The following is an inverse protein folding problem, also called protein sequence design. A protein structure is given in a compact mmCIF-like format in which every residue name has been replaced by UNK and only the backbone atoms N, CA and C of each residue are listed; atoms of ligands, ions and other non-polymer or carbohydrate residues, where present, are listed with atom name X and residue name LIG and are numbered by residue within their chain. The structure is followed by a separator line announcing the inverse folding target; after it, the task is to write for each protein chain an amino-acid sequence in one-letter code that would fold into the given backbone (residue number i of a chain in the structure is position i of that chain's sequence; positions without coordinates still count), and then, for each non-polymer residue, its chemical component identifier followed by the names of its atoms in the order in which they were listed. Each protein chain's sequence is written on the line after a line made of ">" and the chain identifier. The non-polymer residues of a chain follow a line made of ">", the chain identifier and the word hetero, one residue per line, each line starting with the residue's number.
data_IF_567700645957
#
_entry.id   IF_567700645957
#
_cell.length_a   1.000
_cell.length_b   1.000
_cell.length_c   1.000
_cell.angle_alpha   90.00
_cell.angle_beta   90.00
_cell.angle_gamma   90.00
#
_symmetry.space_group_name_H-M   'P 1'
#
loop_
_entity.id
_entity.type
_entity.pdbx_description
1 polymer ?
#
# COMPACT_ATOMS: atom_id res chain seq x y z
N UNK A 1 7.95 -32.37 -5.77
CA UNK A 1 7.81 -31.08 -4.94
C UNK A 1 8.19 -30.45 -3.87
N UNK A 2 8.45 -29.51 -4.17
CA UNK A 2 9.25 -28.51 -3.36
C UNK A 2 8.77 -27.37 -2.70
N UNK A 3 9.13 -27.66 -0.95
CA UNK A 3 8.45 -26.68 -0.42
C UNK A 3 9.02 -25.23 -0.49
N UNK A 4 8.49 -24.30 -1.08
CA UNK A 4 8.65 -23.12 -1.09
C UNK A 4 8.95 -22.13 -0.11
N UNK A 5 10.14 -22.10 0.29
CA UNK A 5 10.23 -21.66 2.04
C UNK A 5 9.94 -20.31 2.23
N UNK A 6 9.24 -19.70 2.77
CA UNK A 6 8.85 -18.48 3.05
C UNK A 6 9.79 -17.51 3.88
N UNK A 7 11.03 -16.74 2.94
CA UNK A 7 12.05 -16.41 3.07
C UNK A 7 11.09 -14.89 3.97
N UNK A 8 11.06 -14.80 5.23
CA UNK A 8 10.84 -13.66 6.26
C UNK A 8 11.69 -12.24 5.54
N UNK A 9 11.28 -11.42 5.16
CA UNK A 9 11.65 -10.03 4.93
C UNK A 9 12.76 -9.48 5.96
N UNK A 10 13.91 -9.11 5.69
CA UNK A 10 14.94 -8.66 6.96
C UNK A 10 14.73 -6.79 6.52
N UNK A 11 14.04 -6.00 6.12
CA UNK A 11 13.84 -5.29 6.57
C UNK A 11 12.14 -4.53 6.20
N UNK A 12 11.63 -3.52 6.87
CA UNK A 12 10.39 -3.08 6.15
C UNK A 12 10.21 -2.32 5.07
N UNK A 13 11.17 -1.84 4.26
CA UNK A 13 11.55 -1.61 2.60
C UNK A 13 11.59 -2.79 2.03
N UNK A 14 12.19 -3.85 2.60
CA UNK A 14 11.75 -4.60 1.37
C UNK A 14 10.68 -5.36 1.16
N UNK A 15 9.62 -5.51 2.64
CA UNK A 15 8.59 -6.18 2.72
C UNK A 15 7.45 -5.01 2.18
N UNK A 16 7.46 -3.84 2.22
CA UNK A 16 7.32 -2.86 1.54
C UNK A 16 7.31 -2.51 -0.32
N UNK A 17 8.69 -3.51 -0.29
CA UNK A 17 8.70 -3.48 -2.06
C UNK A 17 8.33 -4.86 -2.60
N UNK A 18 8.29 -6.05 -1.84
CA UNK A 18 7.43 -6.87 -2.30
C UNK A 18 6.17 -6.93 -1.62
N UNK A 19 5.24 -6.15 -0.70
CA UNK A 19 3.99 -6.05 -0.74
C UNK A 19 3.11 -5.00 -1.86
N UNK A 20 4.31 -4.18 -2.12
CA UNK A 20 4.08 -3.59 -3.15
C UNK A 20 2.98 -3.83 -4.49
N UNK A 21 2.57 -5.24 -4.83
CA UNK A 21 1.91 -5.27 -6.17
C UNK A 21 0.79 -6.35 -5.35
N UNK A 22 0.04 -6.16 -4.46
CA UNK A 22 -1.27 -6.34 -4.21
C UNK A 22 -1.95 -5.72 -3.58
N UNK A 23 -1.91 -4.14 -3.76
CA UNK A 23 -3.25 -3.21 -3.12
C UNK A 23 -3.74 -2.61 -4.42
N UNK A 24 -4.42 -3.45 -5.68
CA UNK A 24 -5.40 -2.67 -6.06
C UNK A 24 -6.27 -1.66 -5.83
N UNK A 25 -6.04 -0.34 -6.51
CA UNK A 25 -7.20 1.10 -6.34
C UNK A 25 -7.23 1.45 -5.16
N UNK A 26 -6.51 2.05 -4.19
CA UNK A 26 -6.70 2.70 -3.03
C UNK A 26 -5.81 3.61 -2.67
N UNK A 27 -5.22 4.49 -3.92
CA UNK A 27 -3.91 5.17 -3.34
C UNK A 27 -3.76 6.64 -2.15
N UNK A 28 -5.55 6.69 -1.46
CA UNK A 28 -5.60 7.33 -1.08
C UNK A 28 -5.18 6.74 0.51
N UNK A 29 -5.62 5.51 0.83
CA UNK A 29 -5.27 4.81 1.89
C UNK A 29 -3.87 4.47 2.73
N UNK A 30 -3.33 3.82 1.94
CA UNK A 30 -1.58 3.54 2.00
C UNK A 30 -1.32 4.72 2.31
N UNK A 31 -1.62 6.18 1.66
CA UNK A 31 -0.93 6.96 1.85
C UNK A 31 -1.37 7.52 2.85
N UNK A 32 -2.03 7.68 3.09
CA UNK A 32 -2.60 8.00 4.53
C UNK A 32 -1.92 7.60 5.41
N UNK A 33 -2.41 5.66 5.60
CA UNK A 33 -1.50 5.61 6.78
C UNK A 33 -0.04 5.60 6.96
N UNK A 34 0.99 5.81 5.81
CA UNK A 34 2.16 6.42 5.69
C UNK A 34 2.33 7.26 6.36
N UNK A 35 1.40 8.59 6.00
CA UNK A 35 1.46 10.43 6.43
C UNK A 35 1.12 10.21 8.11
N UNK A 36 0.19 8.56 8.39
CA UNK A 36 0.14 8.79 9.67
C UNK A 36 1.36 8.29 10.63
N UNK A 37 2.00 7.33 10.00
CA UNK A 37 2.89 6.25 11.10
C UNK A 37 3.98 6.63 10.56
N UNK A 38 4.60 7.20 9.58
CA UNK A 38 5.72 7.51 8.53
C UNK A 38 6.12 8.25 7.75
N UNK A 39 5.66 9.75 8.15
CA UNK A 39 5.66 10.47 6.95
C UNK A 39 6.65 10.52 6.11
N UNK A 40 7.94 10.73 6.49
CA UNK A 40 8.76 10.69 6.46
C UNK A 40 9.57 9.92 5.26
N UNK A 41 8.30 8.92 4.61
CA UNK A 41 8.65 7.99 3.80
C UNK A 41 7.81 8.32 2.26
N UNK A 42 6.72 9.15 2.72
CA UNK A 42 5.82 9.70 1.87
C UNK A 42 6.70 10.57 0.81
N UNK A 43 6.58 10.47 -0.72
CA UNK A 43 7.59 11.25 -1.53
C UNK A 43 7.02 12.57 -1.47
N UNK A 44 7.84 13.58 -1.89
CA UNK A 44 7.63 14.99 -1.54
C UNK A 44 6.55 14.99 -3.17
N UNK A 45 5.70 15.87 -3.60
CA UNK A 45 4.72 16.17 -4.40
C UNK A 45 3.75 15.00 -4.50
N UNK A 46 3.39 14.43 -3.65
CA UNK A 46 2.52 13.26 -3.58
C UNK A 46 0.91 13.93 -4.14
N UNK A 47 1.02 15.13 -3.41
CA UNK A 47 -0.08 15.91 -3.43
C UNK A 47 -0.88 16.00 -4.75
N UNK A 48 0.28 16.40 -5.86
CA UNK A 48 0.37 16.30 -7.45
C UNK A 48 0.02 14.74 -8.02
N UNK A 49 0.27 13.73 -7.32
CA UNK A 49 0.24 12.78 -8.41
C UNK A 49 -0.66 11.83 -8.24
N UNK A 50 -2.20 12.33 -8.56
CA UNK A 50 -3.28 11.52 -8.86
C UNK A 50 -3.49 11.06 -9.96
N UNK A 51 -3.11 9.89 -10.38
CA UNK A 51 -3.65 9.50 -11.71
C UNK A 51 -4.69 8.41 -11.31
N UNK A 52 -5.60 8.45 -12.59
CA UNK A 52 -7.08 7.42 -12.92
C UNK A 52 -6.51 6.97 -14.05
N UNK A 53 -6.21 5.57 -13.82
CA UNK A 53 -6.45 4.35 -15.30
C UNK A 53 -7.38 3.16 -14.94
N UNK A 54 -8.77 3.69 -15.56
CA UNK A 54 -10.16 3.27 -15.30
C UNK A 54 -9.66 1.81 -16.33
N UNK A 55 -9.03 1.28 -17.60
CA UNK A 55 -8.57 0.33 -17.33
C UNK A 55 -7.20 -0.09 -17.53
N UNK A 56 -7.20 -1.54 -16.82
CA UNK A 56 -6.03 -1.70 -15.98
C UNK A 56 -6.43 -3.23 -16.33
N UNK A 57 -6.33 -3.76 -17.71
CA UNK A 57 -6.69 -5.11 -18.35
C UNK A 57 -5.21 -6.06 -18.18
N UNK A 58 -4.62 -6.52 -16.90
CA UNK A 58 -2.98 -7.06 -17.42
C UNK A 58 -2.21 -6.28 -16.56
N UNK A 59 -2.63 -5.66 -15.06
CA UNK A 59 -2.20 -4.78 -14.34
C UNK A 59 -0.89 -6.10 -13.55
N UNK A 60 -1.64 -7.14 -13.20
CA UNK A 60 -0.73 -8.30 -12.51
C UNK A 60 0.34 -8.42 -13.43
N UNK A 61 0.06 -8.61 -14.76
CA UNK A 61 1.00 -8.79 -16.00
C UNK A 61 2.19 -7.86 -16.14
N UNK A 62 1.54 -6.58 -16.43
CA UNK A 62 2.04 -5.33 -16.83
C UNK A 62 2.50 -4.66 -15.73
N UNK A 63 3.71 -4.17 -15.31
CA UNK A 63 3.59 -3.46 -14.35
C UNK A 63 3.18 -1.96 -14.13
N UNK A 64 3.28 -0.92 -13.21
CA UNK A 64 2.20 0.39 -13.54
C UNK A 64 3.03 1.00 -13.64
N UNK A 65 4.07 0.62 -14.37
CA UNK A 65 4.95 1.90 -15.29
C UNK A 65 3.55 1.90 -17.06
N UNK A 66 3.36 0.67 -17.27
CA UNK A 66 2.51 1.04 -18.24
C UNK A 66 1.52 1.80 -18.36
N UNK A 67 0.62 2.05 -17.03
CA UNK A 67 -0.64 2.79 -16.92
C UNK A 67 -0.37 4.01 -16.36
N UNK A 68 1.04 4.60 -16.06
CA UNK A 68 0.86 6.12 -15.22
C UNK A 68 2.74 5.94 -15.52
N UNK A 69 3.28 7.50 -15.62
CA UNK A 69 4.60 7.92 -15.57
C UNK A 69 5.07 7.74 -14.44
N UNK A 70 4.78 7.90 -13.34
CA UNK A 70 4.73 8.94 -12.04
C UNK A 70 4.62 7.04 -10.95
N UNK A 71 4.17 6.03 -11.47
CA UNK A 71 4.06 4.88 -10.70
C UNK A 71 2.66 4.85 -9.56
N UNK A 72 2.26 6.01 -9.53
CA UNK A 72 1.16 5.73 -8.74
C UNK A 72 0.04 5.90 -9.65
N UNK A 73 -1.15 4.97 -9.29
CA UNK A 73 -2.85 5.12 -9.71
C UNK A 73 -3.48 5.05 -8.42
N UNK A 74 -4.45 6.12 -8.51
CA UNK A 74 -5.60 6.44 -7.41
C UNK A 74 -4.80 8.03 -6.87
N UNK A 75 -5.81 8.15 -5.77
CA UNK A 75 -6.00 9.78 -5.51
C UNK A 75 -5.00 10.02 -4.07
N UNK A 76 -3.65 10.07 -4.29
CA UNK A 76 -2.62 10.53 -2.87
C UNK A 76 -3.22 11.43 -2.18
N UNK A 77 -3.32 12.58 -3.72
CA UNK A 77 -4.02 13.66 -3.05
C UNK A 77 -4.91 14.32 -1.72
N UNK A 78 -5.98 12.73 -1.76
CA UNK A 78 -7.18 12.63 -1.11
C UNK A 78 -6.27 12.35 0.49
N UNK A 79 -5.08 11.43 0.93
CA UNK A 79 -4.61 11.21 1.93
C UNK A 79 -4.26 12.06 3.19
N UNK A 80 -4.39 12.13 4.39
CA UNK A 80 -4.29 12.79 5.70
C UNK A 80 -3.73 11.94 6.70
N UNK A 81 -2.81 12.23 7.57
CA UNK A 81 -2.85 11.69 8.45
C UNK A 81 -3.37 10.80 9.59
N UNK A 82 -5.01 11.73 9.48
CA UNK A 82 -6.30 11.76 10.79
C UNK A 82 -7.04 10.35 9.77
N UNK A 83 -6.81 10.16 8.30
CA UNK A 83 -7.41 9.16 7.63
C UNK A 83 -6.44 7.67 7.82
N UNK A 84 -5.33 8.20 7.68
CA UNK A 84 -4.51 7.04 8.24
C UNK A 84 -4.79 6.28 9.73
N UNK A 85 -4.43 7.20 10.63
CA UNK A 85 -4.97 7.00 11.86
C UNK A 85 -6.50 5.99 12.35
N UNK A 86 -7.71 6.66 11.40
CA UNK A 86 -8.82 5.73 11.67
C UNK A 86 -8.97 4.83 10.76
N UNK A 87 -8.36 4.57 9.63
CA UNK A 87 -7.93 2.95 8.74
C UNK A 87 -7.14 2.27 9.75
N UNK A 88 -6.13 2.69 10.48
CA UNK A 88 -4.98 1.48 11.13
C UNK A 88 -6.31 1.10 12.50
N UNK A 89 -6.33 2.04 12.85
CA UNK A 89 -7.33 1.55 14.25
C UNK A 89 -8.71 0.44 13.63
N UNK A 90 -9.00 0.48 12.60
CA UNK A 90 -10.17 0.04 12.45
C UNK A 90 -9.39 -1.28 11.51
N UNK A 91 -8.23 -1.43 11.23
CA UNK A 91 -7.69 -2.40 10.66
C UNK A 91 -7.19 -3.20 11.63
N UNK A 92 -6.69 -2.67 12.62
CA UNK A 92 -6.30 -3.71 14.42
C UNK A 92 -7.56 -4.30 14.60
N UNK A 93 -8.92 -3.15 14.95
CA UNK A 93 -10.00 -3.57 15.44
C UNK A 93 -10.66 -5.01 14.55
N UNK A 94 -10.94 -5.18 13.35
CA UNK A 94 -11.13 -6.21 12.36
C UNK A 94 -10.34 -7.14 12.29
N UNK A 95 -8.52 -7.41 12.84
CA UNK A 95 -8.13 -8.12 12.73
C UNK A 95 -7.35 -9.05 14.75
N UNK A 96 -8.29 -8.06 15.45
CA UNK A 96 -8.01 -8.73 16.65
C UNK A 96 -8.27 -10.19 17.18
N UNK A 97 -9.17 -10.75 16.47
CA UNK A 97 -9.55 -12.34 17.01
C UNK A 97 -8.55 -12.96 16.58
N UNK A 98 -7.55 -12.74 15.17
CA UNK A 98 -6.99 -13.50 14.27
C UNK A 98 -5.43 -13.23 14.83
N UNK A 99 -5.38 -11.87 15.50
CA UNK A 99 -3.78 -11.54 16.35
C UNK A 99 -4.12 -12.63 17.46
N UNK A 100 -5.09 -12.40 18.62
CA UNK A 100 -5.62 -13.27 19.51
C UNK A 100 -4.66 -14.57 19.45
N UNK A 101 -5.29 -15.28 18.23
CA UNK A 101 -5.26 -16.46 17.87
C UNK A 101 -4.02 -16.70 17.77
N UNK A 102 -2.97 -16.30 17.51
CA UNK A 102 -1.66 -16.11 17.27
C UNK A 102 -0.64 -15.98 18.15
N UNK A 103 -1.61 -15.48 19.41
CA UNK A 103 -0.04 -15.17 20.83
C UNK A 103 -0.38 -16.47 21.28
#
# INVERSE_FOLDING_TARGET
>A
MEVAEVVKPRSLEQAVRRVGARFLALAAVPSSILLHAHPELVRDGYESADWTANDRQHLLINSTAAYTRSGVIGRPSLGSADKGKVALASLVRSFADVLQALE
#
